data_IF_179172497206
#
_entry.id   IF_179172497206
#
_cell.length_a   1.000
_cell.length_b   1.000
_cell.length_c   1.000
_cell.angle_alpha   90.00
_cell.angle_beta   90.00
_cell.angle_gamma   90.00
#
_symmetry.space_group_name_H-M   'P 1'
#
loop_
_entity.id
_entity.type
_entity.pdbx_description
1 polymer ?
#
# COMPACT_ATOMS: atom_id res chain seq x y z
N UNK A 1 6.11 -19.58 4.85
CA UNK A 1 4.53 -18.80 4.92
C UNK A 1 4.43 -17.24 5.19
N UNK A 2 3.69 -16.32 4.08
CA UNK A 2 3.74 -15.27 4.91
C UNK A 2 4.36 -14.00 3.74
N UNK A 3 5.52 -14.70 3.20
CA UNK A 3 6.57 -13.55 2.07
C UNK A 3 5.70 -14.55 0.95
N UNK A 4 6.01 -13.05 -0.22
CA UNK A 4 6.12 -13.71 -1.41
C UNK A 4 6.73 -12.76 -2.09
N UNK A 5 6.97 -13.59 -3.48
CA UNK A 5 7.88 -12.76 -4.74
C UNK A 5 6.18 -11.88 -5.38
N UNK A 6 7.26 -11.02 -5.89
CA UNK A 6 6.47 -9.84 -6.92
C UNK A 6 6.89 -9.93 -8.03
N UNK A 7 6.04 -9.72 -8.96
CA UNK A 7 6.33 -9.82 -10.50
C UNK A 7 6.27 -8.47 -11.19
N UNK A 8 7.01 -7.84 -12.47
CA UNK A 8 7.21 -6.84 -12.44
C UNK A 8 6.02 -6.16 -12.84
N UNK A 9 4.88 -6.30 -13.30
CA UNK A 9 3.71 -5.63 -13.24
C UNK A 9 2.85 -5.39 -12.17
N UNK A 10 3.25 -6.07 -11.04
CA UNK A 10 2.72 -6.08 -9.92
C UNK A 10 3.90 -4.78 -9.42
N UNK A 11 4.86 -4.44 -9.41
CA UNK A 11 6.12 -3.78 -9.09
C UNK A 11 5.88 -2.60 -9.19
N UNK A 12 5.31 -2.43 -10.82
CA UNK A 12 5.26 -0.94 -11.85
C UNK A 12 4.33 -0.48 -11.33
N UNK A 13 2.94 -1.42 -10.98
CA UNK A 13 1.30 -1.30 -10.53
C UNK A 13 1.44 -0.13 -9.54
N UNK A 14 2.11 -0.89 -8.36
CA UNK A 14 2.37 -0.42 -7.32
C UNK A 14 3.47 1.29 -7.40
N UNK A 15 4.17 0.89 -7.97
CA UNK A 15 5.46 2.39 -8.20
C UNK A 15 4.61 3.40 -8.66
N UNK A 16 3.92 3.21 -9.40
CA UNK A 16 2.99 4.11 -10.37
C UNK A 16 1.67 4.93 -9.07
N UNK A 17 1.07 3.71 -8.19
CA UNK A 17 0.44 3.99 -7.47
C UNK A 17 1.01 5.15 -6.12
N UNK A 18 2.37 4.43 -5.54
CA UNK A 18 2.95 5.33 -5.12
C UNK A 18 3.49 7.05 -5.59
N UNK A 19 3.85 6.83 -6.47
CA UNK A 19 3.77 8.42 -7.19
C UNK A 19 2.79 8.95 -7.16
N UNK A 20 2.17 9.05 -7.16
CA UNK A 20 0.49 9.40 -7.03
C UNK A 20 0.37 10.03 -5.18
N UNK A 21 0.54 9.04 -4.93
CA UNK A 21 0.17 9.03 -3.34
C UNK A 21 1.75 9.96 -2.86
N UNK A 22 2.73 10.31 -3.08
CA UNK A 22 3.91 10.59 -3.03
C UNK A 22 3.21 12.65 -3.07
N UNK A 23 2.99 12.61 -4.55
CA UNK A 23 2.31 13.52 -5.27
C UNK A 23 1.37 14.38 -4.49
N UNK A 24 0.30 14.01 -3.32
CA UNK A 24 -0.41 14.39 -2.79
C UNK A 24 0.71 14.84 -1.42
N UNK A 25 1.77 13.96 -0.37
CA UNK A 25 2.11 14.40 0.58
C UNK A 25 2.76 15.76 0.45
N UNK A 26 3.46 15.49 -0.61
CA UNK A 26 4.35 17.07 -1.16
C UNK A 26 4.22 18.21 -1.38
N UNK A 27 3.01 18.14 -1.67
CA UNK A 27 1.80 19.13 -2.12
C UNK A 27 1.44 19.44 -0.57
N UNK A 28 1.11 18.71 0.56
CA UNK A 28 0.90 19.29 1.93
C UNK A 28 2.31 19.54 2.60
N UNK A 29 3.55 20.09 2.22
CA UNK A 29 4.66 19.98 2.28
C UNK A 29 5.45 19.14 2.93
N UNK A 30 5.53 17.91 3.17
CA UNK A 30 5.78 16.97 3.67
C UNK A 30 7.07 16.79 2.76
N UNK A 31 8.23 16.15 3.38
CA UNK A 31 9.52 15.87 2.91
C UNK A 31 9.78 14.44 3.44
N UNK A 32 10.44 13.54 2.05
CA UNK A 32 10.95 12.12 2.20
C UNK A 32 11.58 12.13 3.45
N UNK A 33 11.69 11.01 4.36
CA UNK A 33 12.95 10.48 4.66
C UNK A 33 12.98 9.08 4.90
N UNK A 34 14.02 8.00 5.21
CA UNK A 34 14.14 6.93 5.63
C UNK A 34 14.77 6.51 6.38
N UNK A 35 14.74 5.26 7.52
CA UNK A 35 14.96 4.69 8.57
C UNK A 35 15.60 3.69 8.19
N UNK A 36 16.85 2.51 8.47
CA UNK A 36 17.00 1.54 8.36
C UNK A 36 15.97 0.12 8.78
N UNK A 37 15.94 -0.62 7.71
CA UNK A 37 14.50 -1.57 7.91
C UNK A 37 15.50 -2.66 9.30
N UNK A 38 16.43 -2.52 9.62
CA UNK A 38 17.12 -3.20 10.62
C UNK A 38 17.38 -1.97 11.95
N UNK A 39 16.80 -2.38 13.30
CA UNK A 39 17.23 -1.57 14.38
C UNK A 39 17.15 -2.56 15.84
N UNK A 40 17.77 -2.03 16.84
CA UNK A 40 18.09 -2.25 17.81
C UNK A 40 16.99 -2.62 18.77
N UNK A 41 17.16 -3.88 18.88
CA UNK A 41 15.65 -4.45 19.76
C UNK A 41 15.24 -3.48 20.94
N UNK A 42 16.00 -3.38 22.04
CA UNK A 42 15.94 -1.99 23.07
C UNK A 42 14.96 -0.69 22.20
N UNK A 43 15.23 -0.59 20.94
CA UNK A 43 14.55 0.87 20.58
C UNK A 43 12.90 0.38 20.38
N UNK A 44 12.76 -1.07 19.44
CA UNK A 44 11.42 -1.18 19.21
C UNK A 44 10.81 -1.53 20.50
N UNK A 45 11.87 -2.46 21.64
CA UNK A 45 10.94 -3.13 22.60
C UNK A 45 10.01 -1.97 23.66
N UNK A 46 10.57 -0.32 23.89
CA UNK A 46 9.74 0.30 24.11
C UNK A 46 8.67 0.26 23.47
N UNK A 47 8.39 0.08 22.67
CA UNK A 47 6.97 -0.12 21.77
C UNK A 47 6.02 -1.11 21.70
N UNK A 48 6.60 -2.16 22.13
CA UNK A 48 5.86 -3.53 21.76
C UNK A 48 4.58 -3.67 22.98
N UNK A 49 3.75 -3.95 22.60
CA UNK A 49 2.42 -4.10 23.41
C UNK A 49 2.40 -4.96 24.50
N UNK A 50 3.42 -5.48 24.55
CA UNK A 50 3.91 -6.48 25.55
C UNK A 50 4.92 -6.52 26.03
N UNK A 51 5.68 -6.42 27.39
CA UNK A 51 7.11 -6.07 28.05
C UNK A 51 7.20 -7.72 28.46
N UNK A 52 6.51 -8.28 28.76
CA UNK A 52 6.52 -9.82 28.94
C UNK A 52 7.19 -10.92 27.71
N UNK A 53 7.35 -10.57 26.65
CA UNK A 53 7.35 -10.69 25.85
C UNK A 53 7.85 -10.34 24.37
N UNK A 54 9.30 -10.04 24.68
CA UNK A 54 9.56 -8.48 23.86
C UNK A 54 9.72 -9.19 22.18
N UNK A 55 9.85 -10.57 21.86
CA UNK A 55 9.94 -10.97 20.67
C UNK A 55 8.45 -11.93 19.96
N UNK A 56 7.48 -11.69 21.21
CA UNK A 56 6.13 -11.70 20.29
C UNK A 56 6.09 -10.76 18.97
N UNK A 57 5.51 -11.49 18.06
CA UNK A 57 5.06 -10.13 17.06
C UNK A 57 6.21 -9.94 16.18
N UNK A 58 7.21 -10.14 16.63
CA UNK A 58 9.00 -9.19 16.19
C UNK A 58 10.42 -10.50 15.59
N UNK A 59 10.49 -10.32 14.26
CA UNK A 59 11.63 -10.89 14.23
C UNK A 59 13.35 -10.07 14.79
N UNK A 60 13.35 -11.16 15.54
CA UNK A 60 14.57 -10.64 16.06
C UNK A 60 15.85 -11.60 15.83
N UNK A 61 17.05 -10.79 16.01
CA UNK A 61 18.40 -11.70 15.88
C UNK A 61 19.37 -11.25 15.98
N UNK A 62 20.70 -11.92 16.86
CA UNK A 62 21.87 -10.93 16.83
C UNK A 62 23.00 -10.73 16.38
N UNK A 63 23.75 -10.28 16.16
CA UNK A 63 25.00 -9.97 15.40
C UNK A 63 25.64 -10.25 15.67
N UNK A 64 27.43 -9.92 15.21
CA UNK A 64 28.56 -10.69 15.63
C UNK A 64 28.99 -10.30 16.96
N UNK A 65 28.70 -9.00 17.20
CA UNK A 65 28.88 -8.42 18.65
C UNK A 65 27.77 -9.07 19.96
N UNK A 66 26.85 -10.06 19.37
CA UNK A 66 25.97 -10.51 20.50
C UNK A 66 25.15 -9.57 20.88
N UNK A 67 24.79 -8.18 19.99
CA UNK A 67 23.31 -7.47 19.96
C UNK A 67 22.31 -7.46 19.25
N UNK A 68 21.45 -7.54 19.94
CA UNK A 68 19.93 -8.14 19.58
C UNK A 68 19.57 -6.78 18.60
N UNK A 69 19.32 -7.11 17.33
CA UNK A 69 18.68 -6.60 16.13
C UNK A 69 17.08 -7.55 16.09
N UNK A 70 16.24 -6.01 15.58
CA UNK A 70 15.19 -6.52 15.48
C UNK A 70 14.50 -5.90 13.99
N UNK A 71 14.02 -6.39 12.38
CA UNK A 71 13.34 -6.21 11.95
C UNK A 71 12.17 -5.69 12.27
N UNK A 72 12.22 -3.90 11.74
CA UNK A 72 11.14 -2.90 11.93
C UNK A 72 9.19 -3.44 11.70
N UNK A 73 8.96 -3.05 12.51
CA UNK A 73 7.35 -3.99 12.48
C UNK A 73 6.48 -3.03 11.89
N UNK A 74 6.76 -1.59 12.10
CA UNK A 74 5.92 -0.44 11.96
C UNK A 74 7.56 0.61 10.78
N UNK A 75 7.04 1.68 10.44
CA UNK A 75 7.63 2.78 10.06
C UNK A 75 7.64 4.18 11.75
N UNK A 76 6.75 3.80 12.24
CA UNK A 76 6.24 4.96 13.23
C UNK A 76 7.89 4.76 14.37
N UNK A 77 7.55 3.55 14.67
CA UNK A 77 8.85 3.72 16.19
C UNK A 77 10.35 4.32 15.75
N UNK A 78 10.80 3.82 14.34
CA UNK A 78 12.21 4.50 13.96
C UNK A 78 12.00 5.78 13.84
N UNK A 79 10.93 6.60 13.30
CA UNK A 79 10.57 7.86 13.21
C UNK A 79 10.95 8.76 14.56
N UNK A 80 10.28 8.07 15.29
CA UNK A 80 10.41 8.53 16.71
C UNK A 80 11.78 8.77 17.47
N UNK A 81 12.47 7.51 17.10
CA UNK A 81 13.81 7.30 17.49
C UNK A 81 14.49 8.57 16.53
N UNK A 82 14.54 8.52 15.18
CA UNK A 82 15.20 9.31 14.34
C UNK A 82 14.94 10.98 14.62
N UNK A 83 13.93 11.30 15.07
CA UNK A 83 12.80 12.91 15.29
C UNK A 83 14.05 13.14 16.68
N UNK A 84 14.12 12.11 17.50
CA UNK A 84 14.42 12.25 18.76
C UNK A 84 15.96 12.36 19.13
N UNK A 85 16.84 11.81 18.22
CA UNK A 85 18.20 11.86 17.86
C UNK A 85 18.30 13.42 17.24
N UNK A 86 17.70 14.40 16.24
CA UNK A 86 18.14 15.16 15.46
C UNK A 86 16.65 16.25 15.67
N UNK A 87 16.92 16.10 16.74
CA UNK A 87 15.23 17.40 17.63
C UNK A 87 15.86 18.68 17.34
N UNK A 88 16.68 18.73 18.30
CA UNK A 88 16.88 20.18 18.27
C UNK A 88 17.39 20.97 16.42
N UNK A 89 17.66 19.88 15.54
CA UNK A 89 18.25 20.45 14.08
C UNK A 89 16.79 20.11 13.16
N UNK A 90 16.36 19.51 12.96
CA UNK A 90 14.63 19.52 12.82
C UNK A 90 13.66 20.61 12.87
N UNK A 91 12.68 20.95 11.61
CA UNK A 91 12.02 22.12 11.92
C UNK A 91 11.04 21.59 12.21
N UNK A 92 10.73 22.45 13.60
CA UNK A 92 9.01 22.32 14.33
C UNK A 92 8.11 23.15 13.88
N UNK A 93 6.51 22.83 13.61
CA UNK A 93 6.52 21.02 13.30
C UNK A 93 7.28 20.59 11.89
N UNK A 94 7.80 18.83 12.16
CA UNK A 94 8.24 18.34 11.05
C UNK A 94 7.49 17.84 10.15
N UNK A 95 7.41 17.70 8.84
CA UNK A 95 6.94 17.29 8.09
C UNK A 95 7.32 15.94 8.15
N UNK A 96 7.15 14.90 7.58
CA UNK A 96 7.61 14.01 7.08
C UNK A 96 6.91 12.84 6.30
N UNK A 97 7.41 12.20 5.00
CA UNK A 97 7.00 11.01 4.57
C UNK A 97 7.85 10.07 4.47
N UNK A 98 7.27 8.31 4.40
CA UNK A 98 8.01 7.74 4.48
C UNK A 98 7.39 6.11 3.68
N UNK A 99 7.68 5.19 2.74
CA UNK A 99 7.57 4.36 1.99
C UNK A 99 8.35 3.14 2.70
N UNK A 100 7.97 2.39 2.92
CA UNK A 100 9.12 0.68 3.16
C UNK A 100 8.20 -0.76 3.74
N UNK A 101 8.88 -1.38 3.84
CA UNK A 101 8.79 -2.77 4.39
C UNK A 101 8.71 -2.74 5.78
N UNK A 102 7.76 -3.33 5.87
CA UNK A 102 7.39 -3.81 7.70
C UNK A 102 7.30 -5.36 7.94
N UNK A 103 7.27 -5.97 8.66
CA UNK A 103 7.94 -7.06 9.02
C UNK A 103 6.65 -7.89 10.35
N UNK A 104 6.54 -8.33 10.47
CA UNK A 104 5.71 -9.19 11.46
C UNK A 104 5.47 -10.55 11.53
N UNK A 105 6.30 -11.21 13.18
CA UNK A 105 6.02 -12.46 13.04
C UNK A 105 4.76 -12.79 13.28
N UNK A 106 3.41 -12.80 13.09
CA UNK A 106 2.36 -13.02 13.16
C UNK A 106 1.79 -14.43 12.25
N UNK A 107 0.71 -14.97 12.98
CA UNK A 107 0.45 -16.12 12.10
C UNK A 107 0.40 -15.74 11.03
N UNK A 108 0.56 -16.28 9.64
CA UNK A 108 0.35 -15.90 8.21
C UNK A 108 -1.19 -16.20 8.29
N UNK A 109 -2.02 -15.55 7.21
CA UNK A 109 -3.55 -15.74 7.08
C UNK A 109 -4.05 -15.14 5.93
N UNK A 110 -4.79 -15.45 5.52
CA UNK A 110 -5.57 -14.63 3.79
C UNK A 110 -5.40 -12.82 4.17
N UNK A 111 -4.62 -12.44 3.31
CA UNK A 111 -4.26 -10.68 3.16
C UNK A 111 -3.74 -10.24 4.07
N UNK A 112 -2.49 -11.67 5.39
CA UNK A 112 -1.89 -11.15 6.66
C UNK A 112 -0.62 -11.58 6.15
N UNK A 113 0.10 -10.74 5.30
CA UNK A 113 1.43 -11.14 5.26
C UNK A 113 2.09 -10.89 6.41
N UNK A 114 3.26 -11.57 6.28
CA UNK A 114 4.80 -11.43 7.64
C UNK A 114 5.49 -10.23 7.08
N UNK A 115 5.46 -9.94 5.66
CA UNK A 115 6.11 -8.91 5.62
C UNK A 115 5.56 -7.99 4.05
N UNK A 116 5.12 -6.99 4.22
CA UNK A 116 4.29 -6.44 3.21
C UNK A 116 4.77 -4.38 3.70
N UNK A 117 4.34 -3.76 2.79
CA UNK A 117 4.52 -2.07 2.79
C UNK A 117 3.61 -1.43 3.35
N UNK A 118 4.11 -0.32 3.72
CA UNK A 118 3.60 0.89 4.13
C UNK A 118 3.72 2.04 3.71
N UNK A 119 2.88 2.69 3.87
CA UNK A 119 3.76 4.44 3.55
C UNK A 119 2.82 5.21 4.29
N UNK A 120 3.67 5.85 5.22
CA UNK A 120 3.34 6.64 6.39
C UNK A 120 3.44 8.11 5.76
N UNK A 121 2.67 8.98 6.62
CA UNK A 121 2.99 10.58 6.57
C UNK A 121 2.59 11.05 8.18
N UNK A 122 3.35 11.71 8.67
CA UNK A 122 3.16 12.49 10.14
C UNK A 122 4.09 13.72 10.53
N UNK A 123 3.48 14.34 10.83
CA UNK A 123 3.49 15.74 11.30
C UNK A 123 4.11 16.02 13.20
N UNK A 124 5.21 16.04 13.26
CA UNK A 124 6.10 15.65 15.04
C UNK A 124 6.22 17.53 15.31
N UNK A 125 6.16 17.21 16.12
CA UNK A 125 6.32 18.87 17.52
C UNK A 125 5.33 19.67 17.14
N UNK A 126 3.94 18.97 16.81
CA UNK A 126 2.87 19.94 16.64
C UNK A 126 2.89 20.58 18.19
N UNK A 127 2.06 22.08 17.86
CA UNK A 127 2.13 22.99 19.45
C UNK A 127 0.52 22.19 19.77
N UNK A 128 0.26 22.27 21.41
CA UNK A 128 -0.12 22.12 22.02
C UNK A 128 -1.61 22.37 21.95
N UNK A 129 -2.54 22.19 22.24
CA UNK A 129 -4.56 22.22 22.31
C UNK A 129 -4.29 22.92 20.78
N UNK A 130 -5.68 23.70 20.63
CA UNK A 130 -6.09 24.03 19.26
C UNK A 130 -5.22 23.93 17.93
N UNK A 131 -4.05 24.58 18.25
CA UNK A 131 -3.24 24.46 17.03
C UNK A 131 -2.89 23.41 16.78
N UNK A 132 -2.63 22.35 17.54
CA UNK A 132 -2.60 20.76 17.57
C UNK A 132 -3.80 20.03 16.75
N UNK A 133 -5.06 20.19 16.98
CA UNK A 133 -5.93 20.06 16.21
C UNK A 133 -6.14 20.77 15.09
N UNK A 134 -5.00 21.32 14.58
CA UNK A 134 -5.32 21.92 12.82
C UNK A 134 -4.79 20.89 12.29
N UNK A 135 -3.49 20.17 12.83
CA UNK A 135 -2.32 19.38 12.36
C UNK A 135 -3.56 18.32 11.80
N UNK A 136 -4.32 17.61 12.98
CA UNK A 136 -5.41 16.33 13.11
C UNK A 136 -6.36 16.93 11.99
N UNK A 137 -6.65 17.81 11.15
CA UNK A 137 -7.97 17.90 10.58
C UNK A 137 -7.29 18.08 9.06
N UNK A 138 -6.00 18.86 8.82
CA UNK A 138 -4.99 18.22 8.04
C UNK A 138 -4.44 17.14 7.34
N UNK A 139 -4.24 15.78 8.81
CA UNK A 139 -4.32 14.79 8.77
C UNK A 139 -5.20 13.96 7.47
N UNK A 140 -6.71 14.17 8.05
CA UNK A 140 -8.32 13.46 7.51
C UNK A 140 -8.38 14.24 6.31
N UNK A 141 -8.03 15.40 6.12
CA UNK A 141 -8.25 16.11 4.47
C UNK A 141 -7.05 15.11 3.61
N UNK A 142 -5.94 15.16 4.21
CA UNK A 142 -4.61 14.38 2.96
C UNK A 142 -4.96 13.35 2.91
N UNK A 143 -5.49 12.23 3.80
CA UNK A 143 -6.15 10.63 3.60
C UNK A 143 -7.53 11.39 2.71
N UNK A 144 -7.79 11.57 2.81
CA UNK A 144 -9.22 11.92 1.75
C UNK A 144 -8.58 11.71 0.25
N UNK A 145 -8.05 13.14 -0.01
CA UNK A 145 -7.01 13.53 -1.00
C UNK A 145 -6.25 12.30 -1.69
N UNK A 146 -5.35 11.76 -0.85
CA UNK A 146 -4.69 10.63 -1.15
C UNK A 146 -5.36 9.19 -2.08
N UNK A 147 -7.11 8.99 -0.75
CA UNK A 147 -7.59 8.22 -1.83
C UNK A 147 -8.26 8.46 -3.14
N UNK A 148 -8.30 9.89 -3.16
CA UNK A 148 -8.82 10.35 -4.65
C UNK A 148 -7.82 10.24 -5.87
N UNK A 149 -6.73 10.73 -5.18
CA UNK A 149 -5.59 10.84 -6.29
C UNK A 149 -5.32 9.37 -6.73
N UNK A 150 -5.37 8.24 -6.00
CA UNK A 150 -5.14 7.01 -6.72
C UNK A 150 -6.49 6.45 -7.43
N UNK A 151 -7.74 7.04 -7.61
CA UNK A 151 -8.57 6.86 -8.49
C UNK A 151 -10.10 6.42 -7.81
N UNK A 152 -10.23 6.32 -6.67
CA UNK A 152 -11.46 5.84 -6.06
C UNK A 152 -12.11 7.10 -5.84
N UNK A 153 -13.48 6.69 -6.13
CA UNK A 153 -14.15 8.05 -6.72
C UNK A 153 -14.93 8.70 -4.88
N UNK A 154 -15.53 10.16 -4.85
CA UNK A 154 -16.13 10.45 -3.70
C UNK A 154 -17.37 9.32 -3.56
N UNK A 155 -17.12 9.08 -2.59
CA UNK A 155 -18.59 7.95 -2.30
C UNK A 155 -18.10 6.41 -2.05
N UNK A 156 -16.84 6.49 -2.42
CA UNK A 156 -16.59 4.87 -1.98
C UNK A 156 -15.68 5.11 -1.58
N UNK A 157 -15.33 5.98 -0.34
CA UNK A 157 -14.67 5.76 0.83
C UNK A 157 -14.88 6.88 1.28
N UNK A 158 -14.97 6.86 2.73
CA UNK A 158 -14.88 7.62 3.80
C UNK A 158 -13.95 7.94 5.37
N UNK A 159 -13.14 9.26 5.33
CA UNK A 159 -12.46 9.28 6.35
C UNK A 159 -13.16 9.19 7.56
N UNK A 160 -13.33 8.51 8.46
CA UNK A 160 -13.96 8.34 9.88
C UNK A 160 -13.03 8.81 11.14
N UNK A 161 -13.30 9.80 11.66
CA UNK A 161 -12.69 10.23 12.78
C UNK A 161 -13.24 9.90 14.09
N UNK A 162 -12.50 9.95 15.15
CA UNK A 162 -13.21 9.38 16.92
C UNK A 162 -11.28 10.27 17.49
N UNK A 163 -11.87 10.23 18.98
CA UNK A 163 -10.67 10.73 19.93
C UNK A 163 -10.99 9.60 20.60
N UNK A 164 -9.23 9.55 21.13
CA UNK A 164 -9.19 8.88 22.70
C UNK A 164 -9.80 9.11 23.64
N UNK A 165 -9.69 10.57 23.91
CA UNK A 165 -10.15 11.40 25.25
C UNK A 165 -11.58 11.05 25.35
N UNK A 166 -12.51 10.73 24.02
CA UNK A 166 -13.75 11.01 24.26
C UNK A 166 -13.97 9.05 24.53
N UNK A 167 -13.41 8.36 24.06
CA UNK A 167 -13.40 7.10 24.55
C UNK A 167 -12.69 6.96 26.04
N UNK A 168 -12.09 7.16 26.50
CA UNK A 168 -11.83 7.19 27.81
C UNK A 168 -12.87 7.91 28.62
N UNK A 169 -12.92 9.13 28.64
CA UNK A 169 -14.84 9.97 29.09
C UNK A 169 -15.78 8.74 29.26
N UNK A 170 -15.93 7.82 28.00
CA UNK A 170 -16.97 6.69 28.24
C UNK A 170 -16.77 5.97 29.12
N UNK A 171 -15.36 5.46 28.97
CA UNK A 171 -14.61 4.05 30.14
C UNK A 171 -15.11 4.85 31.66
N UNK A 172 -14.41 5.80 31.93
CA UNK A 172 -15.06 6.89 33.44
C UNK A 172 -15.92 6.65 34.05
N UNK A 173 -17.11 6.99 32.97
CA UNK A 173 -18.38 6.92 33.19
C UNK A 173 -18.87 5.85 33.48
N UNK A 174 -18.49 4.27 33.14
CA UNK A 174 -18.78 3.40 33.46
C UNK A 174 -17.71 2.81 34.47
N UNK A 175 -17.31 3.44 35.62
CA UNK A 175 -16.27 2.85 36.95
C UNK A 175 -15.03 2.44 36.28
N UNK A 176 -14.36 2.63 35.28
CA UNK A 176 -13.18 1.90 34.11
C UNK A 176 -12.08 2.95 34.42
N UNK A 177 -11.96 4.07 35.07
CA UNK A 177 -11.42 5.59 35.38
C UNK A 177 -9.80 4.49 35.97
N UNK A 178 -8.90 5.33 35.58
CA UNK A 178 -7.65 4.75 36.34
C UNK A 178 -6.77 3.52 35.82
N UNK A 179 -5.30 3.52 36.16
CA UNK A 179 -4.76 2.39 35.72
C UNK A 179 -4.74 1.11 36.24
N UNK A 180 -5.86 0.91 37.25
CA UNK A 180 -5.65 -0.42 38.08
C UNK A 180 -7.14 -0.91 36.86
N UNK A 181 -7.53 -0.68 36.32
CA UNK A 181 -8.75 -1.05 34.84
C UNK A 181 -8.22 -1.04 33.52
N UNK A 182 -6.72 -0.98 33.65
CA UNK A 182 -5.61 -1.42 32.00
C UNK A 182 -6.56 -2.36 31.32
N UNK A 183 -6.85 -3.18 31.97
CA UNK A 183 -6.70 -5.12 30.98
C UNK A 183 -8.32 -4.66 30.82
N UNK A 184 -9.24 -4.25 31.43
CA UNK A 184 -10.52 -3.90 31.25
C UNK A 184 -11.24 -2.96 30.39
N UNK A 185 -10.02 -2.40 30.45
CA UNK A 185 -10.49 -1.29 29.16
C UNK A 185 -9.88 -1.10 28.23
N UNK A 186 -8.57 -2.09 27.73
CA UNK A 186 -8.82 -2.85 26.68
C UNK A 186 -9.46 -3.52 25.80
N UNK A 187 -10.16 -5.00 26.77
CA UNK A 187 -11.62 -5.46 26.44
C UNK A 187 -12.57 -4.64 25.74
N UNK A 188 -12.96 -3.67 26.80
CA UNK A 188 -13.87 -2.90 25.90
C UNK A 188 -13.69 -2.40 24.46
N UNK A 189 -12.77 -1.66 24.49
CA UNK A 189 -12.03 -1.36 23.10
C UNK A 189 -11.87 -2.08 22.50
N UNK A 190 -11.92 -3.12 22.47
CA UNK A 190 -11.37 -4.40 21.64
C UNK A 190 -12.89 -5.00 21.40
N UNK A 191 -13.83 -5.17 22.29
CA UNK A 191 -14.86 -4.98 21.75
C UNK A 191 -15.62 -3.91 20.99
N UNK A 192 -15.52 -2.93 21.25
CA UNK A 192 -15.85 -1.77 19.83
C UNK A 192 -15.52 -1.92 18.67
N UNK A 193 -14.03 -2.57 18.60
CA UNK A 193 -13.45 -2.41 17.59
C UNK A 193 -14.00 -3.76 16.45
N UNK A 194 -14.89 -4.33 17.35
CA UNK A 194 -15.40 -5.37 16.41
C UNK A 194 -16.76 -5.64 16.18
N UNK A 195 -17.04 -4.19 16.41
CA UNK A 195 -18.38 -3.84 15.60
C UNK A 195 -19.07 -4.32 14.32
N UNK A 196 -18.19 -4.03 13.44
CA UNK A 196 -18.04 -3.71 12.07
C UNK A 196 -18.33 -5.80 11.67
N UNK A 197 -17.69 -6.90 12.21
CA UNK A 197 -17.45 -7.66 12.40
C UNK A 197 -18.71 -8.43 12.99
N UNK A 198 -19.11 -7.98 14.30
CA UNK A 198 -19.86 -8.79 14.93
C UNK A 198 -21.17 -8.69 15.27
N UNK A 199 -21.66 -7.16 14.23
CA UNK A 199 -22.91 -6.48 15.01
C UNK A 199 -22.98 -5.97 16.24
N UNK A 200 -23.94 -5.27 16.95
CA UNK A 200 -24.48 -4.50 17.85
C UNK A 200 -24.32 -5.54 19.50
N UNK A 201 -24.83 -7.18 18.77
CA UNK A 201 -25.30 -8.18 19.64
C UNK A 201 -24.08 -8.96 20.13
N UNK A 202 -23.15 -8.94 19.36
CA UNK A 202 -22.01 -9.65 18.99
C UNK A 202 -20.83 -8.84 20.11
N UNK A 203 -21.04 -7.62 20.19
CA UNK A 203 -20.41 -6.15 20.82
C UNK A 203 -20.73 -6.42 22.29
N UNK A 204 -22.41 -6.52 22.50
CA UNK A 204 -23.17 -6.44 23.35
C UNK A 204 -22.30 -7.73 24.33
N UNK A 205 -22.17 -8.93 23.95
CA UNK A 205 -21.88 -10.24 25.02
C UNK A 205 -20.49 -10.00 24.96
N UNK A 206 -19.50 -9.34 24.47
CA UNK A 206 -18.12 -9.33 24.28
C UNK A 206 -18.11 -8.22 25.51
N UNK A 207 -18.91 -7.16 25.99
CA UNK A 207 -18.91 -6.23 26.95
C UNK A 207 -19.42 -7.39 28.28
N UNK A 208 -20.24 -7.74 28.24
CA UNK A 208 -20.32 -8.87 29.77
C UNK A 208 -19.64 -9.61 29.89
N UNK A 209 -20.14 -11.14 29.50
CA UNK A 209 -18.99 -12.32 29.46
C UNK A 209 -18.47 -12.71 28.70
N UNK A 210 -18.57 -12.18 27.72
CA UNK A 210 -18.07 -13.27 26.89
C UNK A 210 -18.39 -13.82 25.38
N UNK A 211 -18.32 -14.74 24.29
CA UNK A 211 -18.84 -14.92 23.43
C UNK A 211 -18.46 -16.32 22.57
N UNK A 212 -18.88 -17.06 22.52
CA UNK A 212 -18.89 -18.45 21.96
C UNK A 212 -18.51 -18.02 20.15
N UNK A 213 -17.62 -18.68 19.85
CA UNK A 213 -17.38 -18.75 18.20
C UNK A 213 -18.20 -19.52 17.65
N UNK A 214 -17.99 -19.78 16.12
CA UNK A 214 -18.26 -21.15 15.34
C UNK A 214 -17.77 -22.06 15.66
N UNK A 215 -16.28 -21.81 16.11
CA UNK A 215 -15.82 -23.49 16.07
C UNK A 215 -15.55 -23.79 17.90
N UNK A 216 -16.24 -22.84 18.64
CA UNK A 216 -16.63 -23.43 19.78
C UNK A 216 -15.90 -22.80 20.80
N UNK A 217 -14.58 -22.03 20.53
CA UNK A 217 -13.52 -21.23 21.27
C UNK A 217 -14.48 -19.99 21.76
N UNK A 218 -13.93 -19.81 23.24
CA UNK A 218 -14.98 -18.99 23.97
C UNK A 218 -14.00 -17.34 24.20
N UNK A 219 -14.43 -16.38 23.66
CA UNK A 219 -13.58 -15.50 23.87
C UNK A 219 -14.07 -14.60 25.35
N UNK A 220 -13.54 -14.21 26.46
CA UNK A 220 -13.95 -13.80 27.33
C UNK A 220 -14.01 -12.02 27.38
N UNK A 221 -15.22 -11.97 28.39
CA UNK A 221 -15.65 -10.43 27.73
C UNK A 221 -14.88 -9.68 28.89
N UNK A 222 -15.90 -8.34 28.58
CA UNK A 222 -15.16 -7.19 29.63
C UNK A 222 -15.42 -7.28 30.86
N UNK A 223 -16.63 -7.85 31.37
CA UNK A 223 -17.54 -8.33 32.77
C UNK A 223 -18.23 -7.17 33.17
N UNK A 224 -18.53 -6.41 32.00
CA UNK A 224 -19.49 -5.21 32.34
C UNK A 224 -20.92 -5.51 32.88
N UNK A 225 -21.68 -4.74 33.86
CA UNK A 225 -22.85 -4.76 34.34
C UNK A 225 -23.89 -4.22 33.23
N UNK A 226 -25.40 -4.64 33.12
CA UNK A 226 -26.09 -4.07 31.91
C UNK A 226 -26.30 -2.37 31.88
N UNK A 227 -25.92 -1.89 32.84
CA UNK A 227 -25.88 -0.42 33.12
C UNK A 227 -24.50 0.03 31.99
N UNK A 228 -23.11 -0.48 32.46
CA UNK A 228 -22.05 -0.09 31.52
C UNK A 228 -22.30 -0.32 30.17
N UNK A 229 -22.97 -1.57 29.78
CA UNK A 229 -23.15 -1.94 28.66
C UNK A 229 -24.13 -1.08 27.60
N UNK A 230 -25.38 -0.49 28.42
CA UNK A 230 -26.25 -0.22 27.97
C UNK A 230 -25.73 1.63 27.63
N UNK A 231 -24.46 1.57 28.31
CA UNK A 231 -23.84 3.33 28.40
C UNK A 231 -23.04 2.86 27.09
N UNK A 232 -21.83 2.10 26.76
CA UNK A 232 -21.47 1.76 25.95
C UNK A 232 -22.09 1.69 24.54
N UNK A 233 -23.04 1.07 24.57
CA UNK A 233 -23.63 0.98 23.25
C UNK A 233 -24.25 1.90 22.94
N UNK A 234 -24.88 2.99 23.37
CA UNK A 234 -26.17 3.87 23.40
C UNK A 234 -24.30 5.00 22.73
N UNK A 235 -23.29 5.33 23.10
CA UNK A 235 -22.26 6.05 23.18
C UNK A 235 -22.09 5.46 21.24
N UNK A 236 -21.73 4.30 20.91
CA UNK A 236 -21.53 3.85 19.53
C UNK A 236 -22.58 3.96 18.77
N UNK A 237 -24.07 4.32 19.51
CA UNK A 237 -25.20 4.25 18.50
C UNK A 237 -25.28 5.82 17.82
N UNK A 238 -25.22 6.17 18.92
CA UNK A 238 -25.28 8.07 18.83
C UNK A 238 -24.22 8.83 18.68
N UNK A 239 -23.26 8.58 19.66
CA UNK A 239 -21.90 9.25 19.82
C UNK A 239 -22.34 10.77 20.85
N UNK A 240 -23.39 9.79 21.70
CA UNK A 240 -23.50 10.60 22.74
C UNK A 240 -22.22 10.55 24.26
N UNK A 241 -21.68 11.59 24.44
CA UNK A 241 -21.09 11.48 26.03
C UNK A 241 -20.39 12.70 26.46
N UNK A 242 -20.77 13.01 27.81
CA UNK A 242 -20.21 14.02 28.46
C UNK A 242 -18.99 15.27 27.95
N UNK A 243 -19.47 16.35 27.90
CA UNK A 243 -18.74 17.27 27.31
C UNK A 243 -17.10 16.82 27.95
N UNK A 244 -16.21 16.81 27.28
CA UNK A 244 -14.76 16.65 27.37
C UNK A 244 -13.73 17.20 26.74
N UNK A 245 -12.52 17.43 26.66
CA UNK A 245 -11.37 17.92 25.91
C UNK A 245 -11.52 16.95 24.28
N UNK A 246 -12.03 15.57 24.28
CA UNK A 246 -12.06 15.07 23.23
C UNK A 246 -13.50 15.98 21.94
N UNK A 247 -14.31 15.94 22.81
CA UNK A 247 -15.62 16.75 22.49
C UNK A 247 -15.39 17.78 21.76
N UNK A 248 -14.36 18.64 22.57
CA UNK A 248 -13.79 19.72 21.96
C UNK A 248 -13.14 20.05 20.66
N UNK A 249 -12.05 18.77 21.09
CA UNK A 249 -11.58 18.39 19.84
C UNK A 249 -12.19 18.10 18.40
N UNK A 250 -12.90 17.40 18.27
CA UNK A 250 -13.86 16.42 17.38
C UNK A 250 -14.64 17.75 16.43
N UNK A 251 -15.37 18.90 17.40
CA UNK A 251 -15.86 19.94 17.05
C UNK A 251 -14.92 21.05 16.49
N UNK A 252 -14.09 21.28 16.89
CA UNK A 252 -13.25 21.38 15.73
C UNK A 252 -12.30 21.34 14.46
N UNK A 253 -12.28 20.06 14.57
CA UNK A 253 -11.75 19.32 13.57
C UNK A 253 -13.04 19.16 12.67
N UNK A 254 -13.87 19.24 13.02
CA UNK A 254 -15.60 19.34 12.00
C UNK A 254 -15.36 20.78 11.38
N UNK A 255 -15.51 21.58 12.50
CA UNK A 255 -15.11 23.03 12.17
C UNK A 255 -14.11 23.50 10.75
N UNK A 256 -13.21 22.76 11.16
CA UNK A 256 -12.05 23.25 10.37
C UNK A 256 -11.71 22.39 8.81
N UNK A 257 -12.39 21.47 9.02
CA UNK A 257 -12.90 20.12 7.86
C UNK A 257 -13.85 20.58 6.71
N UNK A 258 -15.07 21.44 7.49
CA UNK A 258 -16.02 22.08 6.77
C UNK A 258 -15.68 23.43 6.40
N UNK A 259 -14.98 24.08 6.68
CA UNK A 259 -14.32 25.60 6.13
C UNK A 259 -13.66 25.17 5.05
N UNK A 260 -12.94 23.84 4.56
CA UNK A 260 -11.68 23.60 3.36
C UNK A 260 -12.82 22.76 2.84
N UNK A 261 -13.92 22.84 2.77
CA UNK A 261 -15.03 22.32 2.13
C UNK A 261 -15.17 20.62 2.19
N UNK A 262 -14.49 19.90 3.05
CA UNK A 262 -14.80 18.17 2.84
C UNK A 262 -15.75 17.92 3.95
N UNK A 263 -17.23 18.71 4.57
CA UNK A 263 -17.88 17.97 5.02
C UNK A 263 -18.81 17.60 4.20
N UNK A 264 -18.40 17.21 2.55
CA UNK A 264 -19.56 16.43 1.59
C UNK A 264 -19.50 15.07 1.57
N UNK A 265 -19.42 14.59 2.95
CA UNK A 265 -19.66 13.34 3.15
C UNK A 265 -17.73 12.56 3.36
N UNK A 266 -17.05 13.29 3.09
CA UNK A 266 -15.59 12.46 3.02
C UNK A 266 -15.05 11.84 4.39
N UNK A 267 -15.23 13.20 4.96
CA UNK A 267 -14.95 13.10 6.25
C UNK A 267 -15.87 13.07 7.18
N UNK A 268 -15.96 11.90 8.41
CA UNK A 268 -17.04 11.76 9.44
C UNK A 268 -16.68 11.58 10.82
N UNK A 269 -16.71 12.51 11.85
CA UNK A 269 -17.07 12.08 13.20
C UNK A 269 -18.08 10.48 13.02
N UNK A 270 -17.28 9.66 13.73
CA UNK A 270 -17.82 8.05 13.82
C UNK A 270 -17.00 7.56 15.29
N UNK A 271 -18.43 7.44 16.09
CA UNK A 271 -18.02 6.54 17.58
C UNK A 271 -17.43 5.18 17.54
N UNK A 272 -17.78 4.60 16.43
CA UNK A 272 -17.21 3.08 16.34
C UNK A 272 -15.90 2.81 15.88
N UNK A 273 -15.15 4.10 15.74
CA UNK A 273 -13.66 4.28 15.28
C UNK A 273 -12.71 3.95 16.75
N UNK A 274 -12.28 2.91 16.89
CA UNK A 274 -11.73 2.61 17.66
C UNK A 274 -9.83 2.15 17.32
N UNK A 275 -9.12 2.84 17.70
CA UNK A 275 -8.03 3.34 16.45
C UNK A 275 -6.69 3.09 17.53
N UNK A 276 -5.12 2.27 17.42
CA UNK A 276 -4.09 2.35 18.05
C UNK A 276 -4.45 2.32 19.84
N UNK A 277 -5.14 1.10 20.31
CA UNK A 277 -5.55 0.91 21.31
C UNK A 277 -4.50 1.28 22.78
N UNK A 278 -3.40 1.72 22.22
CA UNK A 278 -2.06 1.39 23.55
C UNK A 278 -1.44 3.22 23.48
N UNK A 279 -1.35 3.69 21.75
CA UNK A 279 -0.43 4.48 21.76
C UNK A 279 -1.13 5.94 21.82
N UNK A 280 -2.23 5.82 20.78
CA UNK A 280 -2.98 7.27 20.53
C UNK A 280 -3.63 7.83 21.61
N UNK A 281 -3.14 8.95 21.77
CA UNK A 281 -3.48 9.71 22.89
C UNK A 281 -4.63 10.90 22.56
N UNK A 282 -5.13 11.10 21.70
CA UNK A 282 -5.94 12.03 21.38
C UNK A 282 -6.85 11.72 19.77
N UNK A 283 -7.08 12.58 18.84
CA UNK A 283 -7.56 12.38 17.65
C UNK A 283 -7.16 10.67 17.04
N UNK A 284 -8.41 10.20 15.88
CA UNK A 284 -7.92 9.23 15.44
C UNK A 284 -8.69 9.27 14.39
N UNK A 285 -8.13 8.19 12.88
CA UNK A 285 -8.41 8.19 11.73
C UNK A 285 -8.54 7.22 11.22
N UNK A 286 -9.32 6.55 9.91
CA UNK A 286 -9.61 5.23 9.55
C UNK A 286 -10.09 5.94 7.98
N UNK A 287 -9.55 5.75 7.37
CA UNK A 287 -9.66 5.41 5.66
C UNK A 287 -10.57 3.87 5.66
N UNK A 288 -12.03 4.20 5.15
CA UNK A 288 -12.72 2.90 4.87
C UNK A 288 -13.08 3.33 3.85
N UNK A 289 -12.92 1.74 2.46
CA UNK A 289 -13.58 1.84 1.82
C UNK A 289 -15.09 1.05 1.26
N UNK A 290 -15.98 1.67 0.71
CA UNK A 290 -17.77 1.40 1.04
C UNK A 290 -18.09 0.43 0.15
N UNK A 291 -17.58 0.31 -0.73
CA UNK A 291 -17.94 -0.85 -2.07
C UNK A 291 -17.53 -2.21 -1.61
N UNK A 292 -17.84 -3.52 -2.07
CA UNK A 292 -18.34 -4.57 -2.03
C UNK A 292 -17.58 -5.11 -2.64
N UNK A 293 -17.06 -6.49 -2.23
CA UNK A 293 -15.64 -7.35 -2.82
C UNK A 293 -16.23 -8.74 -2.16
N UNK A 294 -16.75 -10.28 -3.34
CA UNK A 294 -16.23 -11.16 -2.90
C UNK A 294 -15.16 -11.81 -1.88
N UNK A 295 -15.42 -12.31 -0.69
CA UNK A 295 -14.34 -12.62 -0.27
C UNK A 295 -14.06 -13.96 -0.40
N UNK A 296 -12.81 -14.82 0.15
CA UNK A 296 -12.14 -15.96 -0.23
C UNK A 296 -13.84 -17.53 -0.63
N UNK A 297 -14.63 -17.09 0.20
CA UNK A 297 -15.96 -17.86 0.29
C UNK A 297 -16.63 -17.31 -0.23
N UNK A 298 -16.66 -16.30 -1.45
CA UNK A 298 -17.76 -15.85 -2.26
C UNK A 298 -18.92 -15.02 -1.71
N UNK A 299 -18.36 -15.02 -0.49
CA UNK A 299 -19.27 -13.77 0.52
C UNK A 299 -19.40 -12.39 -0.33
N UNK A 300 -20.26 -11.33 -0.52
CA UNK A 300 -19.95 -10.65 -0.67
C UNK A 300 -19.86 -9.74 1.02
N UNK A 301 -18.75 -9.18 0.96
CA UNK A 301 -18.02 -8.23 2.00
C UNK A 301 -17.92 -6.66 1.85
N UNK A 302 -17.79 -6.01 2.30
CA UNK A 302 -17.56 -5.00 2.66
C UNK A 302 -16.15 -4.45 2.23
N UNK A 303 -14.96 -4.17 1.37
CA UNK A 303 -13.67 -4.40 1.96
C UNK A 303 -12.70 -3.34 2.99
N UNK A 304 -13.64 -2.54 3.37
CA UNK A 304 -13.20 -1.89 4.81
C UNK A 304 -12.03 -1.23 4.67
N UNK A 305 -10.99 -1.43 5.56
CA UNK A 305 -9.99 -0.11 5.99
C UNK A 305 -8.81 -0.38 5.35
N UNK A 306 -7.98 0.47 4.53
CA UNK A 306 -6.99 0.62 4.03
C UNK A 306 -5.80 1.63 4.66
N UNK A 307 -6.33 2.67 5.34
CA UNK A 307 -5.46 3.72 5.81
C UNK A 307 -6.11 3.49 7.49
N UNK A 308 -4.96 4.25 8.80
CA UNK A 308 -5.43 4.50 9.89
C UNK A 308 -4.19 5.36 10.69
N UNK A 309 -4.55 6.06 11.59
CA UNK A 309 -3.83 6.76 12.15
C UNK A 309 -4.42 7.71 13.57
N UNK A 310 -3.78 9.01 14.01
CA UNK A 310 -3.81 9.63 14.74
C UNK A 310 -2.89 10.15 15.55
N UNK A 311 -3.02 11.20 16.68
CA UNK A 311 -2.02 11.41 17.69
C UNK A 311 -1.51 11.01 18.39
N UNK A 312 -0.54 10.89 18.62
CA UNK A 312 0.77 10.36 19.45
C UNK A 312 1.32 11.24 20.45
N UNK A 313 1.29 11.15 21.60
CA UNK A 313 2.35 12.40 21.76
C UNK A 313 3.45 11.44 23.02
N UNK A 314 3.04 10.13 23.08
CA UNK A 314 4.10 9.22 23.87
C UNK A 314 5.14 8.94 23.18
N UNK A 315 5.74 8.77 21.66
CA UNK A 315 5.78 7.77 21.73
C UNK A 315 7.66 8.51 21.62
N UNK A 316 7.98 9.77 20.61
CA UNK A 316 9.04 10.37 21.00
C UNK A 316 9.71 10.29 22.60
N UNK A 317 8.66 11.39 23.11
CA UNK A 317 9.07 11.34 24.70
C UNK A 317 9.80 10.05 25.40
N UNK A 318 9.83 8.71 24.93
CA UNK A 318 10.32 7.97 25.67
C UNK A 318 11.56 7.93 25.14
N UNK A 319 12.11 8.57 24.27
CA UNK A 319 13.55 8.99 24.12
C UNK A 319 14.12 9.87 24.89
N UNK A 320 13.57 10.89 24.67
CA UNK A 320 13.99 12.47 25.12
C UNK A 320 13.23 12.82 26.41
N UNK A 321 12.51 12.34 26.99
CA UNK A 321 11.70 12.63 28.21
C UNK A 321 10.73 13.34 28.51
N UNK A 322 10.66 14.11 27.58
CA UNK A 322 9.75 15.10 26.77
C UNK A 322 8.32 14.73 26.14
N UNK A 323 7.13 15.43 26.34
CA UNK A 323 6.19 15.04 25.40
C UNK A 323 6.51 15.77 24.20
N UNK A 324 5.98 15.38 23.26
CA UNK A 324 6.54 16.04 21.63
C UNK A 324 5.28 15.25 20.88
N UNK A 325 4.41 16.23 20.90
CA UNK A 325 3.00 16.01 20.13
C UNK A 325 3.30 15.50 18.71
N UNK A 326 2.66 14.58 18.10
CA UNK A 326 2.50 14.36 17.02
C UNK A 326 1.29 13.56 16.21
N UNK A 327 1.30 13.88 14.84
CA UNK A 327 -0.12 13.22 14.27
C UNK A 327 0.19 12.45 13.04
N UNK A 328 -0.25 11.34 12.84
CA UNK A 328 0.24 10.92 11.00
C UNK A 328 -1.24 9.76 11.26
N UNK A 329 -0.40 9.21 9.17
CA UNK A 329 -1.40 7.90 9.35
C UNK A 329 -0.59 6.93 8.49
N UNK A 330 -0.88 5.71 8.23
CA UNK A 330 -0.26 4.80 7.42
C UNK A 330 -0.95 4.18 6.39
N UNK A 331 -0.79 4.25 5.36
CA UNK A 331 -1.35 3.36 4.55
C UNK A 331 -0.59 1.84 4.48
N UNK A 332 -1.67 1.01 4.45
CA UNK A 332 -1.28 -0.30 3.94
C UNK A 332 -1.21 -0.49 2.71
N UNK A 333 -0.11 -0.15 1.71
CA UNK A 333 0.14 -0.20 0.20
C UNK A 333 -0.51 -1.62 -0.39
N UNK A 334 -0.21 -2.72 0.11
CA UNK A 334 -0.58 -4.05 -0.80
C UNK A 334 -2.02 -4.03 -0.33
N UNK A 335 -2.90 -3.35 0.46
CA UNK A 335 -4.22 -3.73 0.96
C UNK A 335 -4.69 -2.49 0.14
N UNK A 336 -4.50 -1.65 -0.40
CA UNK A 336 -4.67 -0.59 -1.50
C UNK A 336 -4.40 -1.28 -2.47
N UNK A 337 -3.58 -1.56 -2.59
CA UNK A 337 -3.24 -2.26 -4.19
C UNK A 337 -4.23 -3.13 -4.35
N UNK A 338 -4.50 -4.14 -3.40
CA UNK A 338 -5.48 -5.04 -4.08
C UNK A 338 -6.90 -4.73 -4.16
N UNK A 339 -7.37 -3.45 -3.13
CA UNK A 339 -8.49 -2.61 -3.45
C UNK A 339 -8.95 -2.18 -4.89
N UNK A 340 -8.04 -1.77 -5.59
CA UNK A 340 -7.73 -1.51 -6.66
C UNK A 340 -7.56 -1.78 -7.77
N UNK A 341 -7.25 -2.99 -7.59
CA UNK A 341 -7.24 -4.14 -8.55
C UNK A 341 -8.60 -4.55 -8.76
N UNK A 342 -9.39 -5.24 -7.55
CA UNK A 342 -11.01 -5.01 -7.27
C UNK A 342 -11.82 -4.31 -7.84
N UNK A 343 -11.23 -2.94 -8.00
CA UNK A 343 -11.94 -2.08 -8.87
C UNK A 343 -11.55 -1.72 -10.56
N UNK A 344 -10.32 -2.35 -10.81
CA UNK A 344 -10.00 -2.16 -12.08
C UNK A 344 -9.41 -1.44 -12.10
N UNK A 345 -9.28 -0.50 -10.97
CA UNK A 345 -8.52 0.83 -11.56
C UNK A 345 -6.84 1.23 -11.09
N UNK A 346 -6.69 -0.31 -10.53
CA UNK A 346 -5.17 -0.67 -10.95
C UNK A 346 -4.20 -0.09 -12.36
N UNK A 347 -3.81 0.96 -12.46
CA UNK A 347 -2.77 1.18 -13.72
C UNK A 347 -2.20 -0.26 -14.15
N UNK A 348 -2.14 -0.79 -15.18
CA UNK A 348 -1.93 -1.52 -15.94
C UNK A 348 -0.82 -0.58 -16.50
N UNK A 349 0.55 -0.43 -16.20
CA UNK A 349 1.57 0.13 -16.13
C UNK A 349 2.35 -1.24 -17.50
N UNK A 350 1.33 -0.83 -18.59
CA UNK A 350 1.80 -2.10 -19.47
C UNK A 350 2.99 -1.46 -20.38
N UNK A 351 4.63 -2.07 -19.68
CA UNK A 351 5.78 -1.58 -20.88
C UNK A 351 5.96 -2.53 -21.78
N UNK A 352 5.91 -2.04 -22.79
CA UNK A 352 5.86 -2.97 -24.42
C UNK A 352 7.31 -3.40 -24.40
N UNK A 353 6.82 -5.03 -24.62
CA UNK A 353 7.73 -5.72 -24.22
C UNK A 353 8.84 -5.37 -25.06
N UNK A 354 10.21 -5.92 -24.83
CA UNK A 354 11.69 -5.69 -25.48
C UNK A 354 11.47 -6.27 -27.28
N UNK A 355 11.40 -5.59 -28.17
CA UNK A 355 12.02 -5.95 -30.18
C UNK A 355 12.96 -7.43 -29.30
N UNK A 356 12.87 -8.17 -30.41
CA UNK A 356 13.60 -9.35 -30.01
C UNK A 356 14.73 -9.26 -31.65
N UNK A 357 15.68 -8.85 -31.47
CA UNK A 357 17.19 -9.42 -32.24
C UNK A 357 17.36 -10.92 -32.58
N UNK A 358 16.73 -11.49 -33.85
CA UNK A 358 17.49 -12.78 -33.64
C UNK A 358 18.78 -12.86 -34.12
N UNK A 359 19.34 -14.11 -33.89
CA UNK A 359 21.05 -14.35 -34.03
C UNK A 359 20.76 -16.02 -35.30
N UNK A 360 21.44 -15.58 -36.13
CA UNK A 360 21.32 -16.71 -36.85
C UNK A 360 22.59 -16.58 -36.83
N UNK A 361 23.40 -16.17 -37.31
CA UNK A 361 24.96 -16.45 -37.28
C UNK A 361 25.29 -16.37 -36.23
N UNK A 362 26.51 -17.11 -35.97
CA UNK A 362 27.14 -17.00 -34.45
C UNK A 362 28.54 -16.71 -34.27
N UNK A 363 29.23 -16.49 -35.68
CA UNK A 363 30.24 -15.57 -35.37
C UNK A 363 30.31 -14.37 -35.37
N UNK A 364 31.77 -14.49 -34.78
CA UNK A 364 31.73 -12.79 -33.92
C UNK A 364 31.31 -11.89 -34.95
N UNK A 365 31.89 -11.28 -35.98
CA UNK A 365 31.45 -10.48 -36.87
C UNK A 365 29.60 -10.00 -37.06
N UNK A 366 29.41 -11.40 -36.97
CA UNK A 366 27.63 -11.31 -37.41
C UNK A 366 26.97 -10.85 -36.08
N UNK A 367 27.40 -11.72 -34.81
CA UNK A 367 27.01 -10.83 -33.30
C UNK A 367 26.96 -9.73 -33.74
N UNK A 368 28.39 -9.08 -33.71
CA UNK A 368 28.28 -7.52 -34.07
C UNK A 368 27.39 -7.09 -34.36
N UNK A 369 26.91 -7.64 -35.44
CA UNK A 369 25.89 -6.60 -36.11
C UNK A 369 24.63 -6.60 -35.17
N UNK A 370 24.57 -8.05 -35.63
CA UNK A 370 22.93 -7.95 -34.26
C UNK A 370 22.89 -7.01 -32.69
N UNK A 371 24.09 -6.94 -32.59
CA UNK A 371 24.50 -6.19 -31.35
C UNK A 371 24.24 -4.51 -31.43
N UNK A 372 24.81 -4.26 -33.01
CA UNK A 372 24.76 -2.81 -33.53
C UNK A 372 23.37 -2.48 -33.37
N UNK A 373 22.61 -3.28 -34.00
CA UNK A 373 21.19 -3.22 -34.00
C UNK A 373 20.23 -3.02 -32.73
N UNK A 374 20.77 -3.88 -31.98
CA UNK A 374 19.92 -3.83 -30.38
C UNK A 374 20.28 -2.20 -30.11
N UNK A 375 21.35 -2.07 -30.38
CA UNK A 375 21.96 -0.29 -29.40
C UNK A 375 21.65 0.43 -30.37
N UNK A 376 20.99 0.42 -31.81
CA UNK A 376 20.34 1.70 -32.68
C UNK A 376 18.91 1.77 -31.68
N UNK A 377 18.13 0.43 -31.95
CA UNK A 377 17.05 0.43 -31.25
C UNK A 377 16.78 1.23 -29.49
N UNK A 378 17.79 0.81 -28.50
CA UNK A 378 18.15 1.37 -27.43
C UNK A 378 18.13 2.44 -27.72
N UNK A 379 19.23 3.34 -28.08
CA UNK A 379 19.58 4.86 -28.37
C UNK A 379 17.99 5.83 -28.88
N UNK A 380 17.23 5.16 -29.43
CA UNK A 380 16.24 5.37 -29.97
C UNK A 380 15.49 4.98 -29.12
N UNK A 381 15.63 5.04 -27.56
CA UNK A 381 13.91 4.75 -26.67
C UNK A 381 13.63 3.55 -27.10
N UNK A 382 13.76 2.40 -27.49
CA UNK A 382 12.70 1.49 -28.21
C UNK A 382 13.87 0.31 -27.15
N UNK A 383 12.98 -0.51 -26.47
CA UNK A 383 13.35 -2.06 -25.72
C UNK A 383 13.81 -2.84 -26.29
N UNK A 384 14.75 -3.29 -26.69
CA UNK A 384 15.19 -4.16 -27.29
C UNK A 384 16.30 -5.19 -26.49
N UNK A 385 16.11 -6.33 -27.17
CA UNK A 385 17.43 -7.43 -26.70
C UNK A 385 17.91 -8.26 -27.43
N UNK A 386 18.90 -8.73 -27.59
CA UNK A 386 19.32 -9.88 -28.39
C UNK A 386 19.30 -11.54 -28.10
N UNK A 387 18.86 -11.97 -28.89
CA UNK A 387 18.72 -13.50 -28.31
C UNK A 387 19.99 -14.34 -27.79
N UNK A 388 20.32 -14.58 -26.94
CA UNK A 388 21.51 -14.74 -26.41
C UNK A 388 21.68 -16.55 -26.04
N UNK A 389 20.78 -17.16 -26.52
CA UNK A 389 20.24 -18.81 -26.56
C UNK A 389 21.13 -19.41 -27.89
N UNK A 390 21.88 -20.72 -27.55
CA UNK A 390 22.36 -21.57 -29.08
C UNK A 390 21.04 -21.82 -29.53
N UNK A 391 19.86 -21.87 -29.76
CA UNK A 391 19.04 -22.75 -30.60
C UNK A 391 18.67 -22.10 -32.03
N UNK A 392 18.11 -22.59 -32.81
CA UNK A 392 17.80 -22.03 -33.97
C UNK A 392 17.02 -21.46 -33.75
N UNK A 393 16.53 -20.62 -35.16
CA UNK A 393 15.56 -19.93 -35.66
C UNK A 393 13.95 -20.11 -35.37
N UNK A 394 13.90 -21.46 -35.28
CA UNK A 394 11.89 -21.80 -34.40
C UNK A 394 11.89 -21.70 -33.05
N UNK A 395 13.22 -21.92 -32.45
CA UNK A 395 13.10 -21.80 -31.08
C UNK A 395 12.98 -20.62 -30.16
N UNK A 396 13.67 -19.41 -31.02
CA UNK A 396 14.29 -17.81 -31.04
C UNK A 396 12.73 -17.32 -31.40
N UNK A 397 11.93 -17.87 -32.54
CA UNK A 397 10.53 -17.40 -32.50
C UNK A 397 9.81 -17.59 -31.11
N UNK A 398 9.87 -19.11 -31.02
CA UNK A 398 8.58 -18.81 -29.73
C UNK A 398 9.20 -18.56 -28.19
N UNK A 399 10.79 -18.28 -27.92
CA UNK A 399 11.54 -17.15 -27.02
C UNK A 399 10.43 -15.87 -27.32
N UNK A 400 10.78 -14.92 -28.54
CA UNK A 400 10.32 -13.64 -28.72
C UNK A 400 8.27 -14.11 -28.50
N UNK A 401 7.64 -14.71 -28.93
CA UNK A 401 6.55 -15.02 -27.93
C UNK A 401 5.96 -14.70 -26.99
N UNK A 402 6.96 -15.98 -26.15
CA UNK A 402 6.90 -15.68 -24.58
C UNK A 402 7.50 -14.88 -24.09
N UNK A 403 8.12 -14.07 -24.65
CA UNK A 403 8.34 -12.98 -23.96
C UNK A 403 7.50 -11.44 -24.31
N UNK A 404 6.72 -12.19 -25.09
CA UNK A 404 5.44 -11.07 -25.67
C UNK A 404 6.08 -9.72 -26.58
N UNK A 405 7.28 -10.38 -27.43
CA UNK A 405 7.49 -9.37 -28.00
C UNK A 405 6.70 -8.84 -29.25
N UNK A 406 6.88 -7.14 -29.33
CA UNK A 406 5.63 -6.55 -30.51
C UNK A 406 6.60 -6.96 -31.41
N UNK A 407 7.28 -7.39 -32.37
CA UNK A 407 8.50 -7.97 -33.78
C UNK A 407 9.41 -8.61 -33.12
N UNK A 408 9.78 -8.76 -34.32
CA UNK A 408 11.75 -9.91 -34.09
C UNK A 408 12.25 -8.85 -35.60
N UNK A 409 12.99 -8.78 -35.24
CA UNK A 409 13.94 -8.21 -36.39
C UNK A 409 14.99 -9.31 -36.88
N UNK A 410 14.85 -9.93 -38.20
CA UNK A 410 15.50 -11.03 -38.82
C UNK A 410 17.20 -10.47 -39.70
N UNK A 411 17.76 -10.82 -39.57
CA UNK A 411 18.87 -10.58 -40.69
C UNK A 411 20.04 -11.82 -40.66
N UNK A 412 19.66 -12.99 -41.84
CA UNK A 412 20.11 -13.58 -42.70
C UNK A 412 21.30 -13.46 -43.69
N UNK A 413 22.22 -14.41 -43.97
CA UNK A 413 23.04 -14.01 -45.26
C UNK A 413 22.05 -13.21 -46.51
N UNK A 414 21.42 -13.39 -46.92
CA UNK A 414 20.52 -12.88 -47.90
C UNK A 414 20.31 -11.10 -47.37
N UNK A 415 18.98 -11.01 -46.81
CA UNK A 415 19.48 -9.91 -46.15
C UNK A 415 20.61 -8.98 -45.64
N UNK A 416 21.74 -9.49 -45.28
CA UNK A 416 23.07 -8.59 -45.04
C UNK A 416 23.35 -8.69 -46.48
N UNK A 417 23.29 -9.19 -47.70
CA UNK A 417 24.04 -8.91 -48.83
C UNK A 417 23.52 -7.84 -49.44
N UNK A 418 22.13 -7.49 -49.35
CA UNK A 418 21.03 -6.86 -49.98
C UNK A 418 21.24 -5.44 -48.75
N UNK A 419 22.14 -5.30 -47.77
CA UNK A 419 21.28 -4.33 -46.83
C UNK A 419 19.96 -4.08 -46.45
N UNK A 420 19.37 -5.32 -45.87
CA UNK A 420 18.29 -5.45 -45.34
C UNK A 420 18.12 -6.07 -44.43
N UNK A 421 16.91 -5.53 -43.55
CA UNK A 421 16.28 -6.60 -42.51
C UNK A 421 14.84 -6.96 -42.83
N UNK A 422 14.56 -8.30 -42.28
CA UNK A 422 13.29 -8.65 -42.03
C UNK A 422 12.73 -8.22 -40.38
N UNK A 423 11.19 -7.10 -41.00
CA UNK A 423 10.32 -7.66 -39.37
C UNK A 423 9.43 -8.05 -39.60
N UNK A 424 9.25 -8.76 -38.71
CA UNK A 424 8.15 -9.71 -38.24
C UNK A 424 7.18 -9.24 -36.80
N UNK A 425 6.10 -8.80 -37.53
CA UNK A 425 5.00 -7.92 -36.80
C UNK A 425 4.32 -9.62 -35.82
N UNK A 426 4.57 -9.71 -34.39
CA UNK A 426 4.18 -10.68 -33.71
C UNK A 426 2.82 -10.48 -33.38
N UNK A 427 2.29 -9.64 -33.43
CA UNK A 427 0.82 -9.70 -32.80
C UNK A 427 -0.22 -9.34 -34.21
N UNK A 428 0.07 -8.92 -35.11
CA UNK A 428 -0.35 -8.70 -36.06
C UNK A 428 -0.32 -10.79 -37.00
N UNK A 429 0.87 -11.21 -36.44
CA UNK A 429 0.77 -12.36 -37.28
C UNK A 429 -0.29 -13.47 -36.13
N UNK A 430 -0.12 -13.14 -35.13
CA UNK A 430 -0.88 -13.84 -33.91
C UNK A 430 -2.36 -13.93 -34.55
N UNK A 431 -3.00 -12.72 -34.58
CA UNK A 431 -4.29 -12.13 -35.46
C UNK A 431 -4.55 -12.35 -36.69
N UNK A 432 -3.53 -12.65 -37.65
CA UNK A 432 -3.82 -13.21 -38.78
C UNK A 432 -4.11 -14.66 -38.93
N UNK A 433 -2.59 -15.44 -38.19
CA UNK A 433 -2.97 -17.07 -37.66
C UNK A 433 -4.41 -17.67 -37.28
N UNK A 434 -5.34 -16.81 -36.44
CA UNK A 434 -6.31 -16.99 -36.09
C UNK A 434 -7.71 -17.06 -37.03
N UNK A 435 -7.63 -16.03 -38.12
CA UNK A 435 -8.27 -16.12 -39.35
C UNK A 435 -8.22 -16.99 -40.58
N UNK A 436 -6.59 -17.58 -40.68
CA UNK A 436 -6.12 -18.33 -42.09
C UNK A 436 -6.09 -19.82 -41.37
N UNK A 437 -6.98 -20.32 -41.59
CA UNK A 437 -7.25 -21.94 -41.46
C UNK A 437 -5.99 -22.78 -42.29
N UNK A 438 -5.85 -22.66 -43.30
CA UNK A 438 -4.97 -23.12 -44.18
C UNK A 438 -3.43 -22.87 -44.01
N UNK A 439 -2.55 -23.18 -43.50
CA UNK A 439 -1.23 -23.56 -43.23
C UNK A 439 -0.84 -23.66 -44.51
N UNK A 440 -0.52 -24.00 -45.62
CA UNK A 440 0.08 -23.48 -47.08
C UNK A 440 0.25 -22.16 -47.52
N UNK A 441 -1.25 -21.60 -47.13
CA UNK A 441 -1.40 -20.03 -47.80
C UNK A 441 -0.48 -19.34 -46.94
N UNK A 442 -0.61 -19.34 -45.35
CA UNK A 442 0.00 -18.57 -44.08
C UNK A 442 1.55 -18.62 -44.67
N UNK A 443 2.31 -19.70 -45.43
CA UNK A 443 3.88 -19.90 -44.94
C UNK A 443 4.01 -19.17 -46.73
N UNK A 444 2.92 -18.97 -47.58
CA UNK A 444 3.62 -18.69 -48.54
C UNK A 444 3.48 -17.17 -48.89
N UNK A 445 2.25 -16.24 -47.79
CA UNK A 445 2.00 -14.72 -48.05
C UNK A 445 2.80 -13.95 -46.86
N UNK A 446 3.08 -14.58 -45.63
CA UNK A 446 4.10 -14.01 -45.06
C UNK A 446 3.67 -12.91 -44.59
N UNK A 447 2.04 -12.42 -44.25
CA UNK A 447 1.12 -11.40 -44.25
C UNK A 447 1.86 -10.03 -42.81
N UNK A 448 2.31 -10.69 -42.51
CA UNK A 448 2.93 -10.05 -40.72
C UNK A 448 4.35 -9.89 -41.28
N UNK A 449 5.19 -10.12 -41.93
CA UNK A 449 6.86 -10.05 -42.26
C UNK A 449 6.83 -8.99 -43.69
N UNK A 450 7.96 -7.93 -43.22
CA UNK A 450 8.37 -7.30 -44.43
C UNK A 450 9.53 -6.55 -44.45
N UNK A 451 10.13 -6.15 -45.46
CA UNK A 451 11.52 -6.17 -45.58
C UNK A 451 11.54 -4.27 -45.45
N UNK A 452 13.06 -3.93 -44.81
CA UNK A 452 13.27 -2.20 -44.22
C UNK A 452 15.11 -2.61 -44.51
N UNK A 453 15.20 -1.41 -44.99
CA UNK A 453 16.69 -1.35 -45.12
C UNK A 453 17.48 -1.33 -43.70
N UNK A 454 18.68 -1.42 -43.59
CA UNK A 454 19.44 -1.78 -42.22
C UNK A 454 19.49 -0.14 -41.64
N UNK A 455 19.87 1.15 -42.08
CA UNK A 455 19.51 2.09 -41.81
C UNK A 455 18.32 2.76 -41.70
N UNK A 456 16.99 1.77 -41.59
CA UNK A 456 15.73 2.43 -41.63
C UNK A 456 15.68 1.78 -40.57
N UNK A 457 15.84 0.78 -39.91
CA UNK A 457 15.74 -0.20 -38.53
C UNK A 457 14.41 0.58 -37.75
N UNK A 458 15.59 1.61 -37.20
CA UNK A 458 14.74 2.15 -36.04
C UNK A 458 12.74 2.72 -36.07
N UNK A 459 12.91 3.25 -37.85
CA UNK A 459 11.65 4.05 -38.25
C UNK A 459 11.08 2.79 -38.49
N UNK A 460 11.30 1.58 -39.20
CA UNK A 460 10.35 0.25 -39.27
C UNK A 460 9.94 -0.23 -38.13
N UNK A 461 10.49 -0.36 -37.22
CA UNK A 461 10.32 -0.85 -35.86
C UNK A 461 9.11 0.11 -35.09
N UNK A 462 9.60 1.59 -35.02
CA UNK A 462 8.72 2.40 -34.30
C UNK A 462 7.16 2.64 -35.64
N UNK A 463 7.51 2.11 -36.69
CA UNK A 463 5.50 1.55 -37.42
C UNK A 463 4.99 0.90 -36.53
N UNK A 464 5.53 -0.16 -36.36
CA UNK A 464 5.29 -1.64 -36.26
C UNK A 464 4.71 -1.12 -34.18
N UNK A 465 5.26 -0.32 -33.87
CA UNK A 465 4.69 -0.33 -31.98
C UNK A 465 3.55 0.95 -32.22
N UNK A 466 3.72 1.90 -33.02
CA UNK A 466 2.81 3.12 -33.26
C UNK A 466 1.23 2.07 -33.39
N UNK A 467 1.41 1.27 -34.99
CA UNK A 467 0.32 0.71 -35.24
C UNK A 467 -0.05 -0.21 -33.99
N UNK A 468 0.21 -1.05 -33.52
CA UNK A 468 0.08 -1.78 -32.14
C UNK A 468 -0.64 -1.20 -30.98
N UNK A 469 -0.25 0.15 -30.86
CA UNK A 469 -0.66 1.33 -29.75
C UNK A 469 -1.99 1.74 -30.45
N UNK A 470 -1.97 2.01 -31.58
CA UNK A 470 -3.22 2.75 -32.16
C UNK A 470 -4.50 1.40 -32.37
N UNK A 471 -4.12 0.74 -32.22
CA UNK A 471 -5.06 -0.60 -32.11
C UNK A 471 -5.53 -0.98 -30.78
N UNK A 472 -4.73 -0.79 -29.79
CA UNK A 472 -5.16 -0.73 -28.31
C UNK A 472 -5.90 0.05 -27.91
N UNK A 473 -5.63 1.32 -28.56
CA UNK A 473 -6.32 2.43 -27.89
C UNK A 473 -7.87 2.82 -28.53
#
# INVERSE_FOLDING_TARGET
RGFADRHAADIRAVDAMMAKIRAVYERYGFDPVEQPMVEYTDALGKFLPDQDRPNEGVFSFQDDDEQWLSLRYDLTAPLARFVAENFETLPKPYRSYRAGWVFRNEKPGPGRFRQFMQFDADIVGTPDGIRGVVADAEMAMMMADTIEAVGIARGDYVIRVNNRKVLDGVLEAIGLGGENNAGRRLTVLRAIDKLDKFGPEGVRLLLGKGRLDESGDFTKGAELDEAGIATVLNYIETGEVADNEGVAELAQIRALVAAAGYDDGRVKIDPSVVRGLEYYTGPVYEAELLFEVPNEKGEIVRFGSVAGGGRYDGLVSRFRGEPVPATGFSIGVSRLTAALRNLGKLEDTEVVPPVVVLVMDKDTESLGRYQKMVTQLRQAGIRAEMYLGGAGMKAQMKYADRRGAPCVVIQGGDERANGEVQIKDLALGAKLSAEIEDNATWRESRPAQFTAREDELVEAVRRVLEAQKAERA
#
